data_IF_802239945972
#
_entry.id   IF_802239945972
#
_cell.length_a   1.000
_cell.length_b   1.000
_cell.length_c   1.000
_cell.angle_alpha   90.00
_cell.angle_beta   90.00
_cell.angle_gamma   90.00
#
_symmetry.space_group_name_H-M   'P 1'
#
loop_
_entity.id
_entity.type
_entity.pdbx_description
1 polymer ?
#
# COMPACT_ATOMS: atom_id res chain seq x y z
N UNK A 1 57.51 -12.70 56.94
CA UNK A 1 55.71 -13.03 56.12
C UNK A 1 54.98 -12.30 56.92
N UNK A 2 54.61 -11.43 55.65
CA UNK A 2 53.94 -10.36 56.11
C UNK A 2 52.90 -10.19 55.17
N UNK A 3 51.51 -10.51 55.42
CA UNK A 3 50.11 -10.40 54.12
C UNK A 3 49.85 -9.39 53.11
N UNK A 4 49.68 -9.95 52.24
CA UNK A 4 49.04 -9.64 50.69
C UNK A 4 47.59 -8.71 51.28
N UNK A 5 47.53 -7.32 51.48
CA UNK A 5 46.10 -7.03 51.41
C UNK A 5 44.96 -7.49 50.19
N UNK A 6 43.96 -8.20 50.22
CA UNK A 6 43.14 -8.70 49.70
C UNK A 6 42.59 -7.59 48.96
N UNK A 7 42.22 -7.55 47.81
CA UNK A 7 41.12 -6.91 46.66
C UNK A 7 39.93 -6.86 47.00
N UNK A 8 39.01 -6.24 47.21
CA UNK A 8 37.37 -6.22 47.90
C UNK A 8 36.72 -6.01 46.40
N UNK A 9 36.00 -7.09 46.19
CA UNK A 9 35.39 -6.95 44.46
C UNK A 9 33.91 -6.33 44.94
N UNK A 10 33.92 -5.56 46.33
CA UNK A 10 32.46 -4.71 45.82
C UNK A 10 32.05 -3.92 45.17
N UNK A 11 33.04 -3.18 43.98
CA UNK A 11 33.01 -2.12 43.10
C UNK A 11 32.67 -2.13 41.63
N UNK A 12 31.96 -3.02 41.71
CA UNK A 12 30.75 -3.10 40.15
C UNK A 12 29.70 -2.47 40.46
N UNK A 13 30.36 -1.11 40.03
CA UNK A 13 29.33 0.16 39.79
C UNK A 13 27.86 -0.45 38.99
N UNK A 14 26.67 -0.01 39.44
CA UNK A 14 25.34 -0.08 38.71
C UNK A 14 26.00 0.69 37.31
N UNK A 15 26.25 -0.05 36.54
CA UNK A 15 25.88 0.56 34.69
C UNK A 15 24.35 1.02 34.67
N UNK A 16 24.37 1.97 34.47
CA UNK A 16 22.91 2.74 34.04
C UNK A 16 22.23 2.24 32.86
N UNK A 17 21.14 2.08 33.57
CA UNK A 17 19.86 1.32 32.26
C UNK A 17 20.22 2.35 30.65
N UNK A 18 20.71 1.57 29.99
CA UNK A 18 20.39 2.22 28.65
C UNK A 18 19.36 2.88 28.57
N UNK A 19 18.83 4.02 27.80
CA UNK A 19 17.63 4.63 27.39
C UNK A 19 16.81 3.99 26.38
N UNK A 20 15.88 3.36 26.55
CA UNK A 20 14.65 2.48 25.91
C UNK A 20 14.96 3.08 24.66
N UNK A 21 15.39 2.09 23.31
CA UNK A 21 15.66 2.67 21.80
C UNK A 21 14.05 2.79 21.67
N UNK A 22 13.92 4.05 21.00
CA UNK A 22 12.75 4.80 20.49
C UNK A 22 11.69 3.61 19.66
N UNK A 23 10.72 3.05 20.55
CA UNK A 23 9.74 1.92 19.62
C UNK A 23 9.99 2.50 18.72
N UNK A 24 10.18 1.69 17.63
CA UNK A 24 9.42 1.71 15.91
C UNK A 24 7.75 1.24 15.81
N UNK A 25 7.11 2.36 15.45
CA UNK A 25 6.18 3.00 15.76
C UNK A 25 5.38 2.51 14.19
N UNK A 26 6.10 2.22 13.24
CA UNK A 26 6.25 1.53 11.86
C UNK A 26 6.11 -0.44 12.37
N UNK A 27 5.07 -1.09 12.82
CA UNK A 27 4.97 -2.35 13.19
C UNK A 27 4.17 -2.89 11.95
N UNK A 28 4.29 -3.68 11.49
CA UNK A 28 3.85 -4.83 9.92
C UNK A 28 2.39 -4.88 10.67
N UNK A 29 1.33 -4.95 9.31
CA UNK A 29 0.32 -5.32 9.34
C UNK A 29 -0.34 -6.82 9.39
N UNK A 30 -0.64 -6.97 10.93
CA UNK A 30 -1.30 -8.28 11.35
C UNK A 30 -1.71 -9.12 9.72
N UNK A 31 -1.51 -10.16 9.77
CA UNK A 31 -2.34 -10.89 8.63
C UNK A 31 -3.82 -10.71 8.16
N UNK A 32 -3.82 -10.56 7.43
CA UNK A 32 -5.21 -10.82 7.05
C UNK A 32 -5.99 -12.12 6.87
N UNK A 33 -6.95 -12.64 7.54
CA UNK A 33 -7.67 -13.76 7.30
C UNK A 33 -9.06 -13.33 6.94
N UNK A 34 -9.35 -12.15 6.48
CA UNK A 34 -10.54 -12.17 5.60
C UNK A 34 -10.59 -12.59 4.40
N UNK A 35 -12.35 -13.32 4.04
CA UNK A 35 -11.88 -14.15 2.77
C UNK A 35 -11.64 -12.94 1.58
N UNK A 36 -10.81 -13.51 0.57
CA UNK A 36 -10.68 -12.62 -0.83
C UNK A 36 -11.15 -12.93 -1.72
N UNK A 37 -11.27 -11.77 -2.76
CA UNK A 37 -12.60 -11.77 -3.77
C UNK A 37 -11.54 -13.09 -5.07
N UNK A 38 -12.38 -13.69 -5.34
CA UNK A 38 -11.60 -14.69 -6.45
C UNK A 38 -11.37 -13.61 -7.85
N UNK A 39 -10.13 -14.44 -8.52
CA UNK A 39 -9.50 -14.28 -9.01
C UNK A 39 -10.44 -13.43 -10.60
N UNK A 40 -10.17 -12.10 -11.03
CA UNK A 40 -11.20 -11.57 -12.28
C UNK A 40 -12.55 -10.71 -11.47
N UNK A 41 -12.99 -10.78 -10.32
CA UNK A 41 -14.03 -10.16 -9.79
C UNK A 41 -14.56 -8.43 -9.54
N UNK A 42 -12.77 -8.20 -9.64
CA UNK A 42 -12.26 -6.78 -9.36
C UNK A 42 -12.61 -6.25 -11.19
N UNK A 43 -13.05 -5.76 -11.82
CA UNK A 43 -13.01 -4.90 -13.10
C UNK A 43 -13.53 -3.03 -12.47
N UNK A 44 -13.48 -2.56 -14.10
CA UNK A 44 -14.16 -1.60 -14.43
C UNK A 44 -15.27 -1.54 -14.63
N UNK A 45 -16.28 -0.72 -14.06
CA UNK A 45 -17.80 -1.70 -14.28
C UNK A 45 -18.15 -0.61 -15.32
N UNK A 46 -18.82 -1.24 -16.28
CA UNK A 46 -18.83 -0.41 -17.46
C UNK A 46 -19.97 0.65 -17.35
N UNK A 47 -21.12 0.07 -16.85
CA UNK A 47 -22.43 0.42 -16.54
C UNK A 47 -21.90 2.15 -15.65
N UNK A 48 -20.55 2.52 -15.07
CA UNK A 48 -20.29 2.98 -14.27
C UNK A 48 -19.30 3.81 -14.52
N UNK A 49 -19.39 4.03 -16.10
CA UNK A 49 -18.32 5.05 -16.59
C UNK A 49 -19.02 6.16 -17.64
N UNK A 50 -18.18 7.63 -17.55
CA UNK A 50 -18.47 8.55 -18.40
C UNK A 50 -19.06 8.06 -20.23
N UNK A 51 -19.64 8.62 -20.65
CA UNK A 51 -20.20 7.76 -21.59
C UNK A 51 -18.90 8.07 -22.93
N UNK A 52 -17.61 9.11 -22.68
CA UNK A 52 -16.64 9.07 -23.12
C UNK A 52 -15.27 8.44 -22.83
N UNK A 53 -15.65 7.38 -22.38
CA UNK A 53 -14.57 6.06 -22.03
C UNK A 53 -15.06 5.14 -23.15
N UNK A 54 -13.97 4.46 -23.37
CA UNK A 54 -13.86 3.37 -24.50
C UNK A 54 -12.81 2.51 -24.02
N UNK A 55 -13.47 1.46 -23.46
CA UNK A 55 -12.73 0.16 -22.93
C UNK A 55 -12.30 -0.93 -23.75
N UNK A 56 -10.99 -1.00 -23.91
CA UNK A 56 -10.44 -2.00 -24.45
C UNK A 56 -9.85 -2.98 -23.76
N UNK A 57 -9.58 -4.02 -24.50
CA UNK A 57 -8.42 -5.51 -23.95
C UNK A 57 -9.54 -6.13 -22.85
N UNK A 58 -11.15 -6.24 -23.07
CA UNK A 58 -11.99 -6.92 -21.83
C UNK A 58 -11.92 -5.86 -20.91
N UNK A 59 -11.75 -4.36 -20.73
CA UNK A 59 -12.25 -4.07 -20.03
C UNK A 59 -11.02 -3.66 -19.22
N UNK A 60 -9.58 -4.17 -19.44
CA UNK A 60 -8.32 -3.96 -18.51
C UNK A 60 -7.95 -2.50 -18.90
N UNK A 61 -7.62 -2.13 -20.11
CA UNK A 61 -7.36 -0.92 -20.38
C UNK A 61 -8.38 0.43 -20.77
N UNK A 62 -8.17 1.15 -20.24
CA UNK A 62 -9.59 2.51 -20.64
C UNK A 62 -9.04 3.33 -21.23
N UNK A 63 -9.56 4.38 -22.67
CA UNK A 63 -9.09 5.30 -23.28
C UNK A 63 -9.91 6.39 -23.21
N UNK A 64 -9.99 7.71 -23.29
CA UNK A 64 -10.82 8.77 -23.72
C UNK A 64 -10.93 8.94 -24.83
N UNK A 65 -12.08 9.26 -25.35
CA UNK A 65 -12.45 9.78 -26.59
C UNK A 65 -11.84 10.79 -26.94
N UNK A 66 -11.13 11.14 -27.90
CA UNK A 66 -10.72 12.01 -27.86
C UNK A 66 -11.27 13.52 -29.31
N UNK A 67 -11.90 12.47 -30.08
CA UNK A 67 -12.62 13.45 -31.11
C UNK A 67 -13.63 13.97 -31.07
N UNK A 68 -14.06 14.92 -31.96
CA UNK A 68 -15.49 16.01 -31.88
C UNK A 68 -15.69 16.94 -30.82
N UNK A 69 -14.50 16.67 -29.86
CA UNK A 69 -14.35 18.21 -28.85
C UNK A 69 -14.40 17.36 -27.73
N UNK A 70 -14.43 16.02 -27.99
CA UNK A 70 -14.07 15.20 -26.68
C UNK A 70 -12.90 15.14 -25.65
N UNK A 71 -12.01 15.75 -26.25
CA UNK A 71 -10.93 15.96 -25.95
C UNK A 71 -10.77 16.80 -24.27
N UNK A 72 -12.14 17.95 -24.56
CA UNK A 72 -11.58 18.80 -23.43
C UNK A 72 -12.89 18.01 -22.12
N UNK A 73 -13.47 16.82 -22.33
CA UNK A 73 -14.15 16.62 -21.36
C UNK A 73 -13.18 14.96 -20.13
N UNK A 74 -13.37 15.42 -19.06
CA UNK A 74 -12.80 14.73 -18.22
C UNK A 74 -13.45 13.14 -18.60
N UNK A 75 -12.81 12.04 -18.70
CA UNK A 75 -13.11 10.66 -18.75
C UNK A 75 -13.06 9.69 -17.67
N UNK A 76 -13.99 9.53 -16.79
CA UNK A 76 -13.75 8.58 -15.78
C UNK A 76 -14.62 6.86 -15.84
N UNK A 77 -14.10 6.20 -14.75
CA UNK A 77 -14.42 5.01 -14.44
C UNK A 77 -14.32 5.11 -13.03
N UNK A 78 -15.58 3.81 -12.50
CA UNK A 78 -14.92 3.28 -11.42
C UNK A 78 -15.09 1.84 -11.32
N UNK A 79 -14.37 1.15 -10.57
CA UNK A 79 -14.00 -0.46 -10.57
C UNK A 79 -15.66 -0.97 -9.89
N UNK A 80 -15.77 -1.78 -9.97
CA UNK A 80 -17.33 -2.89 -10.09
C UNK A 80 -17.06 -3.31 -8.50
N UNK A 81 -16.24 -3.25 -7.32
CA UNK A 81 -16.07 -3.39 -6.10
C UNK A 81 -16.01 -2.30 -5.24
N UNK A 82 -16.27 -1.58 -4.01
CA UNK A 82 -16.05 -0.38 -3.48
C UNK A 82 -15.29 -1.39 -2.10
N UNK A 83 -14.51 -0.16 -1.76
CA UNK A 83 -13.37 -0.03 -0.78
C UNK A 83 -14.18 0.40 0.14
N UNK A 84 -14.44 -0.37 1.97
CA UNK A 84 -15.28 -0.32 2.77
C UNK A 84 -14.19 0.11 3.58
N UNK A 85 -13.43 -0.85 4.32
CA UNK A 85 -12.52 -1.05 5.56
C UNK A 85 -11.12 -1.85 5.19
N UNK A 86 -9.97 -1.63 6.11
CA UNK A 86 -9.12 -2.48 5.21
C UNK A 86 -7.97 -1.76 4.57
N UNK A 87 -7.28 -2.91 4.22
CA UNK A 87 -6.27 -1.94 3.46
C UNK A 87 -5.72 -2.41 1.83
N UNK A 88 -5.89 -1.93 0.90
CA UNK A 88 -6.07 -2.69 -0.63
C UNK A 88 -4.86 -1.69 -1.47
N UNK A 89 -4.26 -1.92 -2.56
CA UNK A 89 -3.37 -1.45 -3.45
C UNK A 89 -4.10 -2.01 -5.06
N UNK A 90 -3.79 -1.48 -5.43
CA UNK A 90 -3.78 -1.66 -6.99
C UNK A 90 -2.85 -1.07 -7.57
N UNK A 91 -2.37 -1.53 -9.07
CA UNK A 91 -1.66 -0.92 -9.71
C UNK A 91 -2.41 -0.51 -11.03
N UNK A 92 -1.78 0.55 -11.23
CA UNK A 92 -2.43 1.36 -12.99
C UNK A 92 -1.03 1.74 -13.37
N UNK A 93 -0.76 1.38 -14.78
CA UNK A 93 -0.20 1.63 -15.95
C UNK A 93 -0.44 2.65 -16.95
N UNK A 94 0.20 3.56 -17.00
CA UNK A 94 -0.34 4.52 -18.03
C UNK A 94 0.39 4.32 -19.06
N UNK A 95 -0.14 3.89 -20.33
CA UNK A 95 0.04 4.24 -21.23
C UNK A 95 0.27 5.05 -22.51
N UNK A 96 0.60 5.30 -23.35
CA UNK A 96 0.74 5.86 -24.32
C UNK A 96 0.44 4.93 -25.80
N UNK A 97 -0.60 5.79 -26.81
CA UNK A 97 -0.80 5.46 -28.16
C UNK A 97 -0.08 6.09 -28.87
N UNK A 98 0.77 5.85 -29.88
CA UNK A 98 1.37 6.59 -30.81
C UNK A 98 0.39 6.49 -32.35
N UNK A 99 0.49 7.61 -32.07
CA UNK A 99 -0.72 8.66 -33.26
C UNK A 99 -0.07 8.09 -34.84
#
# INVERSE_FOLDING_TARGET
MEGEAAFDPEAEAEKPKEPEKPKELEEDAPADKRPKLPAGAVAFFTEDTTLNVMPTMGGKLLLGLSDGGFQYLLAGARASVGVKAGRYMFEVVITETKS
#
